data_IF_947580232014
#
_entry.id   IF_947580232014
#
_cell.length_a   1.000
_cell.length_b   1.000
_cell.length_c   1.000
_cell.angle_alpha   90.00
_cell.angle_beta   90.00
_cell.angle_gamma   90.00
#
_symmetry.space_group_name_H-M   'P 1'
#
loop_
_entity.id
_entity.type
_entity.pdbx_description
1 polymer ?
#
# COMPACT_ATOMS: atom_id res chain seq x y z
N UNK A 1 -41.63 20.53 5.99
CA UNK A 1 -41.06 19.96 4.38
C UNK A 1 -40.15 18.63 4.29
N UNK A 2 -40.86 17.76 3.82
CA UNK A 2 -40.49 16.20 4.08
C UNK A 2 -38.92 16.39 3.56
N UNK A 3 -38.01 15.69 3.71
CA UNK A 3 -36.86 14.95 3.63
C UNK A 3 -36.69 14.21 2.73
N UNK A 4 -37.29 14.11 1.27
CA UNK A 4 -37.49 12.99 0.64
C UNK A 4 -36.36 12.18 0.45
N UNK A 5 -35.33 11.15 1.23
CA UNK A 5 -34.49 10.92 0.81
C UNK A 5 -34.42 9.96 -1.02
N UNK A 6 -33.71 10.91 -1.36
CA UNK A 6 -33.31 10.46 -3.09
C UNK A 6 -32.95 8.53 -2.96
N UNK A 7 -33.91 8.17 -4.08
CA UNK A 7 -33.77 6.29 -3.66
C UNK A 7 -32.95 6.24 -4.45
N UNK A 8 -32.37 6.92 -5.84
CA UNK A 8 -31.44 6.77 -7.04
C UNK A 8 -30.62 7.64 -7.32
N UNK A 9 -29.45 8.25 -7.89
CA UNK A 9 -28.64 9.17 -8.16
C UNK A 9 -29.37 9.56 -9.81
N UNK A 10 -29.32 11.24 -9.44
CA UNK A 10 -29.56 11.67 -11.13
C UNK A 10 -28.22 11.49 -11.76
N UNK A 11 -28.75 11.77 -13.30
CA UNK A 11 -27.30 12.09 -14.04
C UNK A 11 -26.35 13.67 -13.69
N UNK A 12 -27.08 14.52 -13.01
CA UNK A 12 -26.41 15.78 -12.47
C UNK A 12 -25.37 14.95 -11.65
N UNK A 13 -26.06 13.94 -10.21
CA UNK A 13 -25.34 13.07 -8.85
C UNK A 13 -24.04 12.34 -9.95
N UNK A 14 -23.73 11.88 -10.78
CA UNK A 14 -23.36 11.00 -11.22
C UNK A 14 -22.10 11.99 -11.79
N UNK A 15 -22.29 13.23 -12.40
CA UNK A 15 -21.48 13.67 -12.47
C UNK A 15 -20.17 14.33 -11.85
N UNK A 16 -21.03 14.23 -10.57
CA UNK A 16 -20.37 14.92 -9.28
C UNK A 16 -19.59 14.40 -8.84
N UNK A 17 -19.77 12.77 -8.71
CA UNK A 17 -18.59 12.23 -8.34
C UNK A 17 -17.50 12.14 -8.87
N UNK A 18 -16.54 12.32 -7.81
CA UNK A 18 -15.23 12.55 -8.19
C UNK A 18 -14.42 11.60 -9.08
N UNK A 19 -13.69 12.14 -9.78
CA UNK A 19 -12.85 11.00 -10.59
C UNK A 19 -11.66 10.68 -10.18
N UNK A 20 -10.93 11.30 -9.10
CA UNK A 20 -9.90 11.28 -8.40
C UNK A 20 -9.94 10.23 -7.53
N UNK A 21 -9.56 8.83 -7.68
CA UNK A 21 -9.54 7.98 -6.11
C UNK A 21 -8.47 6.90 -6.53
N UNK A 22 -8.20 5.95 -5.38
CA UNK A 22 -7.10 5.05 -5.18
C UNK A 22 -7.95 4.11 -5.18
N UNK A 23 -7.14 2.89 -6.31
CA UNK A 23 -7.52 1.32 -6.07
C UNK A 23 -6.41 0.87 -5.52
N UNK A 24 -7.04 -0.16 -4.42
CA UNK A 24 -5.97 -1.31 -3.67
C UNK A 24 -6.70 -2.56 -3.52
N UNK A 25 -6.32 -3.07 -4.40
CA UNK A 25 -6.69 -4.54 -4.33
C UNK A 25 -8.90 -4.16 -5.09
N UNK A 26 -9.10 -4.60 -3.99
CA UNK A 26 -10.33 -4.93 -4.67
C UNK A 26 -11.75 -3.33 -3.23
N UNK A 27 -10.73 -2.74 -3.12
CA UNK A 27 -11.16 -1.04 -2.44
C UNK A 27 -10.74 0.14 -3.44
N UNK A 28 -12.02 0.88 -3.50
CA UNK A 28 -11.85 1.92 -3.84
C UNK A 28 -11.81 3.02 -2.65
N UNK A 29 -11.01 3.99 -2.26
CA UNK A 29 -10.55 4.80 -1.94
C UNK A 29 -10.81 6.33 -2.52
N UNK A 30 -11.78 7.12 -1.77
CA UNK A 30 -11.94 8.58 -2.13
C UNK A 30 -10.62 9.70 -1.26
N UNK A 31 -10.10 10.41 -1.27
CA UNK A 31 -9.53 10.89 -0.56
C UNK A 31 -10.03 12.22 -0.51
N UNK A 32 -11.25 12.95 -1.28
CA UNK A 32 -12.02 13.90 -0.95
C UNK A 32 -13.44 13.65 -1.45
N UNK A 33 -14.50 14.08 -1.27
CA UNK A 33 -15.69 13.56 -0.96
C UNK A 33 -16.81 14.61 -1.29
N UNK A 34 -17.68 14.95 -1.64
CA UNK A 34 -18.39 16.23 -2.18
C UNK A 34 -19.72 15.72 -0.80
N UNK A 35 -19.78 16.76 -0.07
CA UNK A 35 -20.91 16.96 0.77
C UNK A 35 -22.48 16.71 0.49
N UNK A 36 -22.43 16.80 -0.67
CA UNK A 36 -23.67 17.27 -1.14
C UNK A 36 -24.12 15.65 -2.29
N UNK A 37 -23.59 14.84 -1.75
CA UNK A 37 -23.71 13.36 -2.47
C UNK A 37 -23.85 12.36 -1.03
N UNK A 38 -24.88 11.62 -1.64
CA UNK A 38 -24.82 10.69 -0.54
C UNK A 38 -24.18 9.56 -0.84
N UNK A 39 -23.19 9.52 0.12
CA UNK A 39 -22.18 8.64 0.34
C UNK A 39 -22.21 6.95 0.04
N UNK A 40 -23.73 6.37 0.41
CA UNK A 40 -24.24 4.85 0.83
C UNK A 40 -24.78 4.96 -1.24
N UNK A 41 -25.20 6.15 -1.90
CA UNK A 41 -26.16 5.81 -3.01
C UNK A 41 -24.83 5.87 -3.93
N UNK A 42 -23.78 6.65 -3.63
CA UNK A 42 -22.56 6.59 -4.97
C UNK A 42 -21.62 5.15 -4.46
N UNK A 43 -21.69 4.73 -3.38
CA UNK A 43 -20.71 3.61 -3.32
C UNK A 43 -21.52 2.74 -3.65
N UNK A 44 -22.84 2.44 -3.53
CA UNK A 44 -23.45 1.12 -4.59
C UNK A 44 -23.33 1.29 -5.57
N UNK A 45 -23.85 2.52 -6.61
CA UNK A 45 -23.71 3.00 -8.03
C UNK A 45 -22.15 2.15 -8.38
N UNK A 46 -21.12 2.76 -7.42
CA UNK A 46 -19.79 2.11 -7.97
C UNK A 46 -19.29 0.54 -7.86
N UNK A 47 -20.35 0.20 -7.01
CA UNK A 47 -19.91 -1.34 -6.80
C UNK A 47 -20.74 -2.20 -7.61
N UNK A 48 -22.01 -1.39 -8.12
CA UNK A 48 -22.63 -2.07 -9.39
C UNK A 48 -21.91 -1.97 -10.81
N UNK A 49 -21.32 -0.88 -10.90
CA UNK A 49 -20.20 -0.56 -11.93
C UNK A 49 -19.01 -0.81 -12.09
N UNK A 50 -18.34 -1.51 -10.58
CA UNK A 50 -16.95 -1.31 -10.95
C UNK A 50 -17.12 -3.39 -10.53
N UNK A 51 -17.09 -4.11 -10.91
CA UNK A 51 -17.24 -5.72 -10.82
C UNK A 51 -16.28 -5.63 -9.92
N UNK A 52 -14.80 -5.62 -9.67
CA UNK A 52 -13.47 -6.09 -9.31
C UNK A 52 -13.73 -5.10 -7.85
N UNK A 53 -14.67 -4.30 -7.59
CA UNK A 53 -14.44 -3.56 -6.22
C UNK A 53 -15.35 -4.20 -5.13
N UNK A 54 -15.24 -4.46 -4.13
CA UNK A 54 -15.64 -4.91 -2.97
C UNK A 54 -16.31 -4.05 -1.76
N UNK A 55 -15.64 -3.01 -2.12
CA UNK A 55 -15.57 -2.39 -0.90
C UNK A 55 -15.10 -0.77 -1.36
N UNK A 56 -16.18 0.45 -1.10
CA UNK A 56 -16.00 1.30 -1.12
C UNK A 56 -15.69 2.47 0.29
N UNK A 57 -14.53 3.70 0.27
CA UNK A 57 -14.40 3.89 1.31
C UNK A 57 -13.98 5.28 0.99
N UNK A 58 -13.80 6.39 2.16
CA UNK A 58 -13.38 7.66 2.14
C UNK A 58 -12.24 7.48 3.11
N UNK A 59 -11.54 8.32 2.61
CA UNK A 59 -10.23 9.08 4.08
C UNK A 59 -10.90 10.03 5.06
N UNK A 60 -11.62 9.59 6.21
CA UNK A 60 -11.55 10.54 7.39
C UNK A 60 -10.57 11.46 7.94
N UNK A 61 -9.29 11.07 8.14
CA UNK A 61 -8.10 11.81 7.77
C UNK A 61 -6.96 11.55 6.88
N UNK A 62 -6.64 12.68 6.72
CA UNK A 62 -5.03 12.74 5.81
C UNK A 62 -3.77 11.75 6.21
N UNK A 63 -3.17 11.45 5.96
CA UNK A 63 -1.42 10.48 6.59
C UNK A 63 -1.06 11.46 7.67
N UNK A 64 -1.29 10.54 8.70
CA UNK A 64 -0.78 11.43 10.07
C UNK A 64 0.17 10.02 10.92
N UNK A 65 0.74 10.81 11.88
CA UNK A 65 1.56 9.93 12.60
C UNK A 65 2.93 9.31 12.26
N UNK A 66 3.53 8.92 12.93
CA UNK A 66 4.52 7.45 12.99
C UNK A 66 4.61 6.61 11.82
N UNK A 67 3.49 6.09 11.34
CA UNK A 67 3.50 5.43 10.35
C UNK A 67 2.70 5.55 9.07
N UNK A 68 2.27 6.72 8.67
CA UNK A 68 1.88 7.52 7.89
C UNK A 68 0.74 6.95 7.07
N UNK A 69 -0.32 6.53 8.07
CA UNK A 69 -2.20 5.76 7.74
C UNK A 69 -2.94 6.52 7.59
N UNK A 70 -3.79 6.56 6.16
CA UNK A 70 -4.86 6.99 6.44
C UNK A 70 -6.14 6.36 7.40
N UNK A 71 -7.07 7.09 8.16
CA UNK A 71 -8.37 6.78 8.73
C UNK A 71 -9.46 6.67 7.45
N UNK A 72 -9.83 4.91 7.30
CA UNK A 72 -10.79 4.65 6.27
C UNK A 72 -12.29 4.69 6.65
N UNK A 73 -13.09 5.19 6.43
CA UNK A 73 -14.77 5.39 6.11
C UNK A 73 -15.20 4.42 5.16
N UNK A 74 -15.57 3.13 5.52
CA UNK A 74 -16.23 2.25 4.54
C UNK A 74 -17.54 2.79 4.37
N UNK A 75 -18.36 3.39 2.98
CA UNK A 75 -19.33 3.77 2.51
C UNK A 75 -20.45 2.69 1.68
N UNK A 76 -19.50 1.56 1.13
CA UNK A 76 -20.41 0.76 0.89
C UNK A 76 -19.98 -0.60 0.72
N UNK A 77 -20.47 -1.53 0.58
CA UNK A 77 -19.64 -2.95 0.27
C UNK A 77 -19.35 -3.97 1.58
N UNK A 78 -18.77 -5.03 1.30
CA UNK A 78 -18.17 -5.65 2.80
C UNK A 78 -17.15 -4.95 3.36
N UNK A 79 -17.75 -4.73 5.06
CA UNK A 79 -17.37 -4.44 5.80
C UNK A 79 -15.90 -4.67 6.19
N UNK A 80 -14.89 -4.76 5.11
CA UNK A 80 -13.54 -5.13 5.42
C UNK A 80 -12.37 -4.36 4.84
N UNK A 81 -11.23 -3.79 5.02
CA UNK A 81 -10.31 -2.83 4.88
C UNK A 81 -9.17 -3.42 4.37
N UNK A 82 -8.87 -4.80 4.89
CA UNK A 82 -8.08 -6.16 4.09
C UNK A 82 -8.30 -6.45 2.52
N UNK A 83 -7.21 -6.28 1.69
CA UNK A 83 -7.40 -7.15 0.53
C UNK A 83 -6.11 -7.49 -0.23
N UNK A 84 -6.21 -8.07 -1.31
CA UNK A 84 -5.22 -8.53 -2.09
C UNK A 84 -5.08 -7.53 -3.33
N UNK A 85 -3.92 -6.78 -3.33
CA UNK A 85 -3.42 -6.22 -4.30
C UNK A 85 -2.51 -6.80 -5.28
N UNK A 86 -3.15 -6.59 -6.76
CA UNK A 86 -1.78 -7.56 -7.47
C UNK A 86 -0.86 -6.38 -8.35
N UNK A 87 0.23 -6.31 -8.89
CA UNK A 87 0.99 -5.31 -9.22
C UNK A 87 2.51 -6.14 -9.72
N UNK A 88 2.91 -6.25 -11.09
CA UNK A 88 4.34 -7.14 -11.27
C UNK A 88 4.38 -8.57 -11.58
N UNK A 89 3.11 -8.87 -11.76
CA UNK A 89 2.88 -10.74 -10.79
C UNK A 89 3.46 -11.03 -9.67
N UNK A 90 3.05 -9.99 -8.54
CA UNK A 90 3.04 -10.72 -6.65
C UNK A 90 1.70 -10.23 -6.81
N UNK A 91 1.37 -11.02 -5.26
CA UNK A 91 0.54 -10.72 -4.70
C UNK A 91 0.82 -9.84 -3.47
N UNK A 92 -0.28 -9.32 -2.95
CA UNK A 92 0.51 -7.92 -1.59
C UNK A 92 -0.73 -7.83 -1.12
N UNK A 93 -0.95 -8.57 -0.13
CA UNK A 93 -2.02 -8.20 1.01
C UNK A 93 -1.76 -7.49 1.96
N UNK A 94 -2.86 -6.46 2.42
CA UNK A 94 -2.76 -5.35 2.73
C UNK A 94 -3.83 -4.64 3.58
N UNK A 95 -3.92 -4.09 4.47
CA UNK A 95 -4.97 -2.51 4.65
C UNK A 95 -4.57 -1.72 5.11
N UNK A 96 -5.11 -0.85 4.10
CA UNK A 96 -4.61 0.54 3.77
C UNK A 96 -4.60 1.23 4.71
N UNK A 97 -5.40 1.38 6.03
CA UNK A 97 -5.77 1.98 6.98
C UNK A 97 -4.14 1.85 8.23
N UNK A 98 -4.41 0.43 8.33
CA UNK A 98 -3.05 -0.02 8.78
C UNK A 98 -1.54 0.41 8.27
N UNK A 99 -1.27 0.19 7.10
CA UNK A 99 0.13 0.13 6.43
C UNK A 99 0.47 0.84 5.70
N UNK A 100 1.15 2.04 5.26
CA UNK A 100 1.13 2.83 4.10
C UNK A 100 1.65 1.74 3.30
N UNK A 101 0.79 2.22 1.83
CA UNK A 101 0.65 1.49 0.60
C UNK A 101 0.36 2.37 -0.62
N UNK A 102 0.89 2.40 -1.83
CA UNK A 102 0.01 2.94 -3.13
C UNK A 102 0.69 2.35 -4.19
N UNK A 103 -0.65 2.02 -5.14
CA UNK A 103 -0.47 1.46 -5.73
C UNK A 103 0.31 2.14 -7.48
N UNK A 104 0.15 3.30 -6.82
CA UNK A 104 0.91 4.66 -8.09
C UNK A 104 2.52 4.43 -7.96
N UNK A 105 2.88 3.71 -6.96
CA UNK A 105 4.12 3.71 -7.11
C UNK A 105 4.79 1.93 -7.82
N UNK A 106 3.64 1.69 -8.40
CA UNK A 106 4.46 0.22 -8.82
C UNK A 106 5.27 -0.22 -10.22
N UNK A 107 5.35 1.08 -10.80
CA UNK A 107 6.57 1.33 -12.10
C UNK A 107 7.54 1.35 -11.30
N UNK A 108 7.80 2.29 -10.61
CA UNK A 108 8.82 2.80 -9.79
C UNK A 108 9.77 1.34 -9.34
N UNK A 109 9.17 0.80 -8.47
CA UNK A 109 9.38 -0.40 -7.72
C UNK A 109 9.49 -1.90 -8.90
N UNK A 110 8.59 -1.85 -10.35
CA UNK A 110 9.63 -2.55 -11.32
C UNK A 110 10.87 -1.57 -12.11
N UNK A 111 11.17 -0.67 -12.04
CA UNK A 111 12.55 -0.09 -12.45
C UNK A 111 13.72 -0.31 -11.70
N UNK A 112 13.29 -0.33 -10.34
CA UNK A 112 14.21 -0.32 -9.56
C UNK A 112 14.82 -1.77 -9.67
N UNK A 113 14.05 -3.10 -9.36
CA UNK A 113 13.58 -4.33 -10.06
C UNK A 113 14.60 -4.20 -10.51
N UNK A 114 14.35 -3.93 -11.98
CA UNK A 114 15.28 -4.03 -13.11
C UNK A 114 16.89 -3.84 -13.18
N UNK A 115 17.00 -2.88 -12.44
CA UNK A 115 18.10 -2.06 -11.98
C UNK A 115 19.23 -3.31 -11.21
N UNK A 116 18.41 -4.10 -10.36
CA UNK A 116 19.58 -5.26 -9.68
C UNK A 116 20.01 -6.05 -10.27
N UNK A 117 21.30 -6.37 -9.90
CA UNK A 117 22.32 -6.88 -11.04
C UNK A 117 22.26 -8.42 -9.94
N UNK A 118 22.54 -9.31 -10.68
CA UNK A 118 22.88 -10.50 -9.98
C UNK A 118 23.63 -11.15 -8.69
N UNK A 119 23.39 -11.62 -8.26
CA UNK A 119 23.91 -12.01 -6.46
C UNK A 119 24.35 -10.43 -5.69
N UNK A 120 23.85 -9.38 -5.62
CA UNK A 120 23.38 -8.05 -5.14
C UNK A 120 22.82 -8.70 -4.04
N UNK A 121 23.31 -8.72 -2.61
CA UNK A 121 22.66 -8.44 -1.80
C UNK A 121 21.62 -6.61 -1.52
N UNK A 122 20.74 -6.74 -1.29
CA UNK A 122 19.82 -5.70 -1.31
C UNK A 122 18.84 -5.30 -0.18
N UNK A 123 19.15 -3.92 0.78
CA UNK A 123 18.23 -3.43 1.82
C UNK A 123 17.44 -2.68 1.09
N UNK A 124 16.21 -2.98 2.15
CA UNK A 124 14.95 -1.96 1.88
C UNK A 124 14.87 -1.60 2.99
N UNK A 125 15.32 -0.25 3.67
CA UNK A 125 14.83 0.24 4.94
C UNK A 125 13.42 0.49 5.35
N UNK A 126 12.50 1.01 4.76
CA UNK A 126 11.10 1.15 4.73
C UNK A 126 9.96 0.13 4.54
N UNK A 127 9.90 -0.99 4.38
CA UNK A 127 9.65 -2.19 3.64
C UNK A 127 8.46 -2.19 3.22
N UNK A 128 7.32 -1.47 4.66
CA UNK A 128 6.10 -1.44 5.12
C UNK A 128 5.46 -3.27 4.45
N UNK A 129 4.45 -3.20 3.82
CA UNK A 129 4.08 -4.73 3.81
C UNK A 129 5.14 -5.29 2.60
N UNK A 130 6.02 -5.14 2.40
CA UNK A 130 7.24 -5.43 1.19
C UNK A 130 6.79 -5.32 0.34
N UNK A 131 6.11 -4.65 -0.60
CA UNK A 131 5.75 -4.08 -1.94
C UNK A 131 7.62 -4.17 -2.71
N UNK A 132 8.46 -3.81 -2.18
CA UNK A 132 9.64 -3.47 -2.72
C UNK A 132 10.49 -4.99 -2.85
N UNK A 133 10.71 -5.69 -1.44
CA UNK A 133 11.47 -6.77 -1.48
C UNK A 133 10.24 -7.80 -2.64
N UNK A 134 9.26 -7.90 -2.91
CA UNK A 134 8.83 -8.91 -3.44
C UNK A 134 8.82 -8.62 -5.42
N UNK A 135 8.85 -7.26 -5.33
CA UNK A 135 9.04 -7.56 -6.45
C UNK A 135 10.40 -7.66 -7.21
N UNK A 136 11.49 -7.22 -6.03
CA UNK A 136 12.92 -7.09 -6.47
C UNK A 136 13.14 -9.20 -6.27
N UNK A 137 12.43 -9.34 -5.26
CA UNK A 137 12.19 -11.03 -5.64
C UNK A 137 12.00 -11.53 -7.07
N UNK A 138 10.92 -11.51 -7.30
CA UNK A 138 9.96 -11.63 -8.65
C UNK A 138 10.77 -11.62 -9.97
N UNK A 139 11.63 -10.10 -10.25
CA UNK A 139 11.93 -9.90 -11.15
C UNK A 139 13.76 -9.22 -11.59
N UNK A 140 14.43 -9.76 -10.66
CA UNK A 140 15.88 -9.77 -10.15
C UNK A 140 16.81 -11.38 -9.69
N UNK A 141 17.96 -11.73 -10.05
CA UNK A 141 19.02 -12.68 -9.69
C UNK A 141 19.65 -12.10 -8.29
N UNK A 142 18.62 -11.23 -7.39
CA UNK A 142 19.37 -10.71 -6.23
C UNK A 142 19.63 -12.45 -5.10
N UNK A 143 20.95 -12.31 -4.52
CA UNK A 143 21.20 -13.38 -3.67
C UNK A 143 20.58 -13.19 -2.62
N UNK A 144 20.27 -12.15 -1.95
CA UNK A 144 19.29 -11.75 -0.79
C UNK A 144 19.15 -10.82 -0.69
N UNK A 145 17.60 -10.40 -0.22
CA UNK A 145 17.24 -9.19 0.16
C UNK A 145 16.24 -8.70 1.56
N UNK A 146 16.72 -7.62 2.35
CA UNK A 146 16.79 -7.44 3.42
C UNK A 146 15.92 -6.50 3.53
N UNK A 147 14.52 -6.56 4.50
CA UNK A 147 13.63 -5.29 4.55
C UNK A 147 13.38 -5.57 5.89
N UNK A 148 13.47 -4.18 6.44
CA UNK A 148 13.24 -3.72 7.83
C UNK A 148 12.09 -2.52 8.09
N UNK A 149 11.32 -2.82 9.23
CA UNK A 149 9.85 -2.28 8.88
C UNK A 149 9.57 -1.69 10.47
N UNK A 150 9.15 -0.28 10.61
CA UNK A 150 9.16 -0.41 12.13
C UNK A 150 7.77 -0.60 12.62
N UNK A 151 6.84 -0.28 12.44
CA UNK A 151 5.00 -1.19 11.66
C UNK A 151 5.22 -2.67 11.89
N UNK A 152 4.43 -3.01 13.38
CA UNK A 152 4.55 -4.39 13.60
C UNK A 152 3.22 -5.21 12.92
N UNK A 153 2.49 -4.32 11.99
CA UNK A 153 1.36 -4.59 11.44
C UNK A 153 2.17 -4.49 10.00
N UNK A 154 2.74 -3.88 9.72
CA UNK A 154 3.23 -3.91 8.53
C UNK A 154 4.22 -4.70 8.41
N UNK A 155 5.43 -5.17 9.21
CA UNK A 155 5.74 -6.34 9.22
C UNK A 155 5.38 -7.64 9.17
N UNK A 156 3.73 -7.87 9.99
CA UNK A 156 3.26 -9.13 9.60
C UNK A 156 2.75 -9.06 8.89
N UNK A 157 2.38 -7.90 7.77
CA UNK A 157 1.87 -8.19 5.93
C UNK A 157 2.68 -8.31 5.60
N UNK A 158 4.12 -8.27 5.88
CA UNK A 158 5.37 -8.59 5.19
C UNK A 158 5.67 -9.71 4.90
N UNK A 159 5.66 -10.65 6.04
CA UNK A 159 5.82 -12.06 6.10
C UNK A 159 4.84 -13.08 5.70
N UNK A 160 3.36 -12.25 6.27
CA UNK A 160 2.44 -13.27 5.24
C UNK A 160 2.69 -12.89 3.62
N UNK A 161 3.19 -12.02 3.68
CA UNK A 161 3.23 -11.86 1.81
C UNK A 161 4.62 -12.71 1.08
N UNK A 162 5.17 -12.54 1.63
CA UNK A 162 6.65 -13.97 1.30
C UNK A 162 6.01 -14.86 1.41
N UNK A 163 5.57 -15.82 1.94
CA UNK A 163 4.97 -17.07 2.08
C UNK A 163 3.48 -16.79 0.91
N UNK A 164 2.66 -15.77 0.86
CA UNK A 164 1.85 -15.61 -0.29
C UNK A 164 2.21 -15.94 -1.78
N UNK A 165 3.58 -15.66 -1.92
CA UNK A 165 4.36 -15.68 -2.92
C UNK A 165 5.29 -16.83 -3.13
N UNK A 166 5.63 -17.33 -1.88
CA UNK A 166 6.47 -18.13 -1.83
C UNK A 166 8.04 -18.12 -2.40
N UNK A 167 8.28 -17.06 -2.30
CA UNK A 167 9.60 -16.45 -2.05
C UNK A 167 10.70 -16.78 -0.75
N UNK A 168 12.14 -17.52 -1.35
CA UNK A 168 12.83 -17.46 -0.18
C UNK A 168 13.82 -16.85 0.16
N UNK A 169 14.50 -15.98 -0.72
CA UNK A 169 15.71 -15.16 -0.50
C UNK A 169 15.44 -13.56 0.51
N UNK A 170 14.02 -13.54 0.99
CA UNK A 170 13.49 -12.18 1.68
C UNK A 170 13.56 -12.13 3.26
N UNK A 171 14.39 -11.66 3.39
CA UNK A 171 14.74 -11.84 4.95
C UNK A 171 13.87 -10.29 5.54
N UNK A 172 13.21 -10.48 6.89
CA UNK A 172 12.27 -9.22 7.26
C UNK A 172 12.70 -8.95 8.78
N UNK A 173 13.20 -7.78 8.94
CA UNK A 173 12.62 -7.37 10.27
C UNK A 173 12.41 -6.16 11.08
N UNK A 174 11.49 -6.78 12.32
CA UNK A 174 10.77 -5.68 12.68
C UNK A 174 11.56 -4.85 13.28
N UNK A 175 11.75 -3.82 13.22
CA UNK A 175 12.40 -2.29 13.72
C UNK A 175 12.91 -0.82 13.53
N UNK A 176 13.43 -0.05 14.53
CA UNK A 176 14.00 0.95 13.96
C UNK A 176 15.07 0.56 12.98
N UNK A 177 15.41 0.96 12.13
CA UNK A 177 16.31 0.90 11.19
C UNK A 177 17.79 1.27 11.97
N UNK A 178 18.08 2.83 12.91
CA UNK A 178 19.31 2.88 13.11
C UNK A 178 19.73 1.53 14.46
N UNK A 179 18.60 0.91 14.83
CA UNK A 179 18.55 -0.15 15.57
C UNK A 179 19.18 -1.62 15.20
N UNK A 180 18.23 -1.99 14.16
CA UNK A 180 18.39 -3.10 13.64
C UNK A 180 19.57 -3.01 12.26
N UNK A 181 20.01 -2.17 12.01
CA UNK A 181 21.19 -2.37 10.67
C UNK A 181 22.30 -2.37 11.65
N UNK A 182 22.89 -1.67 12.36
CA UNK A 182 24.00 -2.04 13.46
C UNK A 182 24.29 -3.62 13.66
N UNK A 183 23.05 -4.06 14.07
CA UNK A 183 22.75 -5.48 14.50
C UNK A 183 23.32 -6.75 13.33
N UNK A 184 22.54 -6.33 11.67
CA UNK A 184 23.11 -7.11 11.27
C UNK A 184 24.55 -7.38 10.76
N UNK A 185 25.61 -6.25 11.09
CA UNK A 185 26.70 -6.27 10.69
C UNK A 185 27.45 -6.73 9.52
N UNK A 186 26.21 -6.18 8.21
CA UNK A 186 25.85 -6.36 7.37
C UNK A 186 26.45 -4.92 5.90
N UNK A 187 27.08 -5.31 5.07
CA UNK A 187 27.09 -4.18 3.92
C UNK A 187 26.25 -5.21 2.60
N UNK A 188 25.59 -3.77 1.88
CA UNK A 188 24.75 -3.99 1.04
C UNK A 188 25.03 -3.80 -0.52
N UNK A 189 25.02 -4.22 -0.95
CA UNK A 189 25.27 -3.83 -3.11
C UNK A 189 24.09 -3.04 -3.00
N UNK A 190 23.08 -2.67 -2.79
CA UNK A 190 21.73 -2.03 -2.78
C UNK A 190 21.81 -1.59 -1.56
N UNK A 191 20.97 0.00 -1.24
CA UNK A 191 19.95 -0.08 -0.64
C UNK A 191 19.44 1.31 -1.29
N UNK A 192 17.86 1.14 -0.50
CA UNK A 192 16.98 1.89 -0.95
C UNK A 192 16.35 2.15 -0.18
N UNK A 193 15.53 3.09 0.05
CA UNK A 193 15.42 3.95 1.15
C UNK A 193 13.63 4.61 0.77
N UNK A 194 12.51 4.08 0.62
CA UNK A 194 11.05 4.36 0.34
C UNK A 194 10.41 5.19 1.09
N UNK A 195 11.23 6.49 1.34
CA UNK A 195 10.76 7.82 2.60
C UNK A 195 10.90 8.63 2.18
N UNK A 196 9.53 9.15 1.17
CA UNK A 196 9.65 10.75 0.25
C UNK A 196 10.21 12.09 1.42
N UNK A 197 10.09 11.74 2.50
CA UNK A 197 9.97 12.70 3.71
C UNK A 197 11.23 12.44 4.43
N UNK A 198 12.21 12.74 4.40
CA UNK A 198 13.60 12.58 5.79
C UNK A 198 14.33 11.58 5.18
N UNK A 199 14.23 11.05 4.06
CA UNK A 199 15.36 10.03 4.05
C UNK A 199 16.70 10.25 4.19
N UNK A 200 16.68 11.80 4.00
CA UNK A 200 18.22 12.12 4.12
C UNK A 200 18.80 12.11 5.47
N UNK A 201 17.89 12.11 6.54
CA UNK A 201 17.88 11.75 7.81
C UNK A 201 19.01 10.39 8.23
N UNK A 202 18.99 9.23 7.44
CA UNK A 202 19.13 8.19 7.21
C UNK A 202 20.73 8.03 6.26
N UNK A 203 21.18 8.79 5.74
CA UNK A 203 22.40 8.87 5.13
C UNK A 203 23.62 8.13 5.71
N UNK A 204 23.93 8.54 6.55
CA UNK A 204 24.97 7.74 7.83
C UNK A 204 25.14 6.50 7.80
N UNK A 205 23.23 5.94 7.91
CA UNK A 205 23.54 4.51 7.81
C UNK A 205 23.48 3.20 6.55
N UNK A 206 23.97 4.54 5.51
CA UNK A 206 23.72 3.44 3.90
C UNK A 206 24.96 3.75 3.78
#
# INVERSE_FOLDING_TARGET
MLFCKKKSLSPEDIKKIPKSFEIVGSILIFSNFPNELNKKLVGNYLLNKLKNIKTVAIKSKFYSGKYRTPKLKIIAGIKSKETIHRENGILLKVNPEEVYFSARTSTERLRIAKLVKKDESVLVMFSGAAPFPLVISKHSKAKEIYGIEINSLGHKYAQENVKLNKLNNIKLFQGDVNKVLPILNKNFDRIIMPLPKNSEEYLDLA
#
